data_IF_452032538349
#
_entry.id   IF_452032538349
#
_cell.length_a   1.000
_cell.length_b   1.000
_cell.length_c   1.000
_cell.angle_alpha   90.00
_cell.angle_beta   90.00
_cell.angle_gamma   90.00
#
_symmetry.space_group_name_H-M   'P 1'
#
loop_
_entity.id
_entity.type
_entity.pdbx_description
1 polymer ?
#
# COMPACT_ATOMS: atom_id res chain seq x y z
N UNK A 1 -20.55 -1.41 -16.93
CA UNK A 1 -20.30 0.01 -16.03
C UNK A 1 -19.33 -0.71 -15.19
N UNK A 2 -17.66 0.22 -15.24
CA UNK A 2 -17.30 -0.88 -14.26
C UNK A 2 -17.07 -0.42 -12.84
N UNK A 3 -17.50 -1.25 -11.82
CA UNK A 3 -17.62 -1.31 -10.27
C UNK A 3 -16.81 -0.37 -10.00
N UNK A 4 -17.75 1.03 -9.53
CA UNK A 4 -16.86 2.51 -9.04
C UNK A 4 -15.79 2.30 -8.24
N UNK A 5 -16.06 1.20 -7.29
CA UNK A 5 -14.55 1.06 -6.59
C UNK A 5 -13.27 1.16 -7.23
N UNK A 6 -13.36 0.19 -8.32
CA UNK A 6 -12.06 0.09 -9.77
C UNK A 6 -11.67 1.09 -9.75
N UNK A 7 -12.91 2.48 -10.21
CA UNK A 7 -12.71 3.51 -10.99
C UNK A 7 -11.71 4.22 -10.54
N UNK A 8 -11.68 4.24 -8.69
CA UNK A 8 -11.03 5.39 -8.03
C UNK A 8 -9.65 4.79 -8.17
N UNK A 9 -9.17 3.71 -7.65
CA UNK A 9 -8.21 2.92 -7.80
C UNK A 9 -7.78 3.00 -8.87
N UNK A 10 -7.78 3.38 -10.37
CA UNK A 10 -7.53 3.84 -11.82
C UNK A 10 -7.07 4.79 -11.79
N UNK A 11 -8.14 5.64 -11.24
CA UNK A 11 -7.80 7.17 -11.10
C UNK A 11 -6.64 7.46 -10.15
N UNK A 12 -6.43 6.80 -9.20
CA UNK A 12 -5.04 7.18 -8.47
C UNK A 12 -3.96 7.00 -9.25
N UNK A 13 -3.87 5.29 -9.45
CA UNK A 13 -2.91 4.89 -10.04
C UNK A 13 -2.51 5.79 -11.56
N UNK A 14 -3.40 6.00 -12.46
CA UNK A 14 -3.29 7.01 -13.61
C UNK A 14 -2.36 8.70 -12.52
N UNK A 15 -3.03 8.81 -12.04
CA UNK A 15 -2.30 10.39 -11.78
C UNK A 15 -1.51 10.42 -10.67
N UNK A 16 -1.55 9.84 -9.85
CA UNK A 16 -0.48 9.60 -9.20
C UNK A 16 -1.29 10.65 -7.37
N UNK A 17 -2.53 10.64 -7.41
CA UNK A 17 -3.59 11.42 -6.55
C UNK A 17 -4.30 10.89 -5.74
N UNK A 18 -5.07 11.76 -4.73
CA UNK A 18 -6.78 11.08 -4.21
C UNK A 18 -7.59 12.20 -4.18
N UNK A 19 -8.45 12.41 -5.18
CA UNK A 19 -9.27 13.78 -5.77
C UNK A 19 -8.87 14.32 -5.78
N UNK A 20 -7.02 14.21 -6.38
CA UNK A 20 -6.67 15.79 -6.87
C UNK A 20 -5.68 15.82 -5.45
N UNK A 21 -5.82 15.84 -4.55
CA UNK A 21 -4.30 15.55 -3.50
C UNK A 21 -3.50 15.35 -3.71
N UNK A 22 -2.41 15.32 -3.88
CA UNK A 22 -1.00 15.50 -4.08
C UNK A 22 -0.34 15.03 -2.92
N UNK A 23 0.65 14.16 -3.32
CA UNK A 23 1.28 13.78 -2.04
C UNK A 23 2.49 14.87 -1.42
N UNK A 24 2.38 15.91 -2.27
CA UNK A 24 3.17 16.88 -1.05
C UNK A 24 2.67 18.08 -1.32
N UNK A 25 1.18 17.79 -1.11
CA UNK A 25 0.16 19.00 -0.38
C UNK A 25 0.37 18.96 1.02
N UNK A 26 -0.10 20.45 1.62
CA UNK A 26 0.28 20.23 2.88
C UNK A 26 -1.24 19.96 3.73
N UNK A 27 -0.62 19.51 4.97
CA UNK A 27 -1.53 18.77 5.78
C UNK A 27 -3.16 19.54 5.66
N UNK A 28 -3.22 20.78 5.42
CA UNK A 28 -4.20 21.19 5.40
C UNK A 28 -5.23 22.14 4.26
N UNK A 29 -4.24 21.01 2.74
CA UNK A 29 -4.88 21.62 1.27
C UNK A 29 -5.02 19.95 1.42
N UNK A 30 -4.61 18.84 2.06
CA UNK A 30 -5.01 17.55 2.20
C UNK A 30 -6.53 17.61 2.70
N UNK A 31 -6.83 17.95 4.05
CA UNK A 31 -7.89 18.20 4.71
C UNK A 31 -8.91 19.11 3.83
N UNK A 32 -8.33 20.09 2.92
CA UNK A 32 -9.85 20.74 2.00
C UNK A 32 -10.01 19.61 0.92
N UNK A 33 -9.75 18.97 0.73
CA UNK A 33 -10.24 18.07 0.02
C UNK A 33 -10.77 16.56 0.20
N UNK A 34 -10.36 16.02 1.67
CA UNK A 34 -10.99 14.79 2.25
C UNK A 34 -11.41 15.39 3.68
N UNK A 35 -11.79 16.20 3.78
CA UNK A 35 -12.87 16.46 5.12
C UNK A 35 -11.66 16.44 6.05
N UNK A 36 -12.10 17.23 7.56
CA UNK A 36 -11.95 16.71 9.02
C UNK A 36 -12.05 15.56 9.14
N UNK A 37 -12.54 14.43 8.86
CA UNK A 37 -12.47 13.11 9.60
C UNK A 37 -11.50 12.21 9.29
N UNK A 38 -10.26 12.90 9.98
CA UNK A 38 -8.85 11.71 9.92
C UNK A 38 -8.31 11.65 11.57
N UNK A 39 -7.71 10.67 11.76
CA UNK A 39 -6.77 10.23 12.60
C UNK A 39 -5.61 10.74 12.78
N UNK A 40 -4.96 11.76 13.86
CA UNK A 40 -3.67 12.20 13.11
C UNK A 40 -2.99 11.69 13.84
N UNK A 41 -1.64 11.25 13.73
CA UNK A 41 -0.53 10.66 14.63
C UNK A 41 1.22 10.87 14.09
N UNK A 42 1.70 10.67 15.37
CA UNK A 42 3.10 11.37 15.05
C UNK A 42 3.95 10.50 15.51
N UNK A 43 5.04 10.16 15.39
CA UNK A 43 6.01 9.31 15.47
C UNK A 43 7.41 10.27 16.74
N UNK A 44 7.03 11.66 16.34
CA UNK A 44 8.23 12.37 16.78
C UNK A 44 7.55 13.79 16.45
N UNK A 45 8.15 14.90 16.98
CA UNK A 45 8.55 16.42 16.09
C UNK A 45 8.62 16.59 14.34
N UNK A 46 9.43 15.87 13.99
CA UNK A 46 9.53 16.01 12.44
C UNK A 46 8.36 14.66 11.40
N UNK A 47 7.63 13.82 12.03
CA UNK A 47 7.00 12.88 10.80
C UNK A 47 5.35 12.98 11.29
N UNK A 48 4.72 12.81 10.70
CA UNK A 48 3.54 13.71 10.96
C UNK A 48 2.83 12.46 10.02
N UNK A 49 1.53 11.82 10.11
CA UNK A 49 0.47 11.22 9.12
C UNK A 49 -1.18 11.41 9.66
N UNK A 50 -1.86 11.32 8.95
CA UNK A 50 -2.94 11.81 8.52
C UNK A 50 -3.57 10.36 8.22
N UNK A 51 -4.63 9.57 9.25
CA UNK A 51 -5.27 8.37 8.34
C UNK A 51 -7.16 8.85 8.21
N UNK A 52 -7.31 8.35 6.95
CA UNK A 52 -9.09 8.84 6.72
C UNK A 52 -9.98 7.74 6.50
N UNK A 53 -9.03 6.46 7.11
CA UNK A 53 -9.60 5.33 7.09
C UNK A 53 -8.85 3.93 6.01
N UNK A 54 -9.11 4.21 4.63
CA UNK A 54 -8.27 4.12 3.83
C UNK A 54 -7.19 4.33 3.49
N UNK A 55 -7.21 5.71 3.35
CA UNK A 55 -5.59 6.69 2.62
C UNK A 55 -5.37 7.25 3.88
N UNK A 56 -3.61 7.01 3.86
CA UNK A 56 -2.74 8.07 4.95
C UNK A 56 -1.82 8.92 3.82
N UNK A 57 -1.48 10.14 4.72
CA UNK A 57 -1.40 10.89 4.12
C UNK A 57 -0.01 11.31 5.22
N UNK A 58 1.29 11.49 4.47
CA UNK A 58 2.34 11.23 5.15
C UNK A 58 3.29 12.55 4.91
N UNK A 59 4.22 13.06 6.17
CA UNK A 59 4.43 14.18 6.12
C UNK A 59 5.99 14.48 7.24
N UNK A 60 6.86 15.54 6.41
CA UNK A 60 7.96 15.16 7.38
C UNK A 60 8.36 17.25 7.66
N UNK A 61 8.98 17.30 8.50
CA UNK A 61 9.73 18.50 8.55
C UNK A 61 10.62 18.63 9.39
N UNK A 62 12.00 19.79 8.49
CA UNK A 62 13.18 19.45 9.15
C UNK A 62 13.70 19.71 10.52
N UNK A 63 12.83 20.67 11.50
CA UNK A 63 12.89 21.17 12.60
C UNK A 63 11.07 21.90 12.76
N UNK A 64 11.08 21.88 14.07
CA UNK A 64 9.42 21.84 15.17
C UNK A 64 8.90 23.88 14.01
N UNK A 65 9.68 24.37 13.87
CA UNK A 65 9.14 25.60 13.19
C UNK A 65 9.05 25.82 11.64
N UNK A 66 9.55 24.54 10.60
CA UNK A 66 9.35 24.48 9.83
C UNK A 66 8.29 23.70 9.40
N UNK A 67 7.23 24.07 8.10
CA UNK A 67 6.42 23.92 7.81
C UNK A 67 6.27 22.62 7.41
N UNK A 68 4.97 21.57 7.43
CA UNK A 68 5.33 20.11 6.81
C UNK A 68 5.35 19.85 5.44
N UNK A 69 6.20 19.39 4.95
CA UNK A 69 6.18 18.62 3.79
C UNK A 69 5.39 17.33 3.40
N UNK A 70 4.90 17.03 2.24
CA UNK A 70 4.28 16.03 2.07
C UNK A 70 5.60 15.32 1.17
N UNK A 71 5.42 13.76 1.41
CA UNK A 71 6.37 12.72 0.66
C UNK A 71 5.31 11.72 -0.02
N UNK A 72 4.45 11.21 0.75
CA UNK A 72 3.54 10.01 -0.26
C UNK A 72 2.50 10.47 0.84
N UNK A 73 0.89 9.41 -0.03
CA UNK A 73 0.24 8.40 0.44
C UNK A 73 0.22 6.85 0.49
N UNK A 74 -0.57 6.40 1.20
CA UNK A 74 -0.70 4.85 1.33
C UNK A 74 -2.32 4.93 1.38
N UNK A 75 -2.64 3.75 0.15
CA UNK A 75 -4.21 3.00 0.10
C UNK A 75 -3.83 2.17 0.99
N UNK A 76 -4.70 1.90 1.74
CA UNK A 76 -4.50 0.38 2.67
C UNK A 76 -5.99 -0.11 2.42
N UNK A 77 -5.70 -1.14 0.87
CA UNK A 77 -6.54 -1.42 0.40
C UNK A 77 -7.31 -2.77 1.26
N UNK A 78 -6.41 -3.89 2.05
CA UNK A 78 -6.39 -4.81 2.37
C UNK A 78 -7.21 -4.62 3.60
N UNK A 79 -7.45 -3.23 3.72
CA UNK A 79 -8.16 -2.92 4.97
C UNK A 79 -10.23 -3.24 4.58
N UNK A 80 -10.48 -3.17 3.33
CA UNK A 80 -11.68 -2.99 2.69
C UNK A 80 -12.12 -4.70 3.31
N UNK A 81 -11.33 -5.59 3.54
CA UNK A 81 -11.82 -6.67 3.82
C UNK A 81 -12.68 -7.66 5.06
N UNK A 82 -12.23 -5.79 5.85
CA UNK A 82 -12.96 -6.58 7.76
C UNK A 82 -13.82 -5.66 7.69
N UNK A 83 -12.86 -3.92 7.28
CA UNK A 83 -13.86 -2.69 7.75
C UNK A 83 -14.97 -2.18 6.39
N UNK A 84 -14.58 -3.56 5.27
CA UNK A 84 -15.76 -3.24 4.25
C UNK A 84 -15.89 -1.67 3.89
N UNK A 85 -17.28 -0.92 3.02
CA UNK A 85 -16.87 -0.08 2.16
C UNK A 85 -16.95 1.59 3.32
N UNK A 86 -17.32 1.10 4.91
CA UNK A 86 -17.45 2.57 5.73
C UNK A 86 -15.83 2.57 6.39
N UNK A 87 -15.03 2.16 6.04
CA UNK A 87 -13.80 2.37 6.37
C UNK A 87 -12.94 3.69 5.10
N UNK A 88 -14.28 3.99 3.89
CA UNK A 88 -13.25 4.72 3.09
C UNK A 88 -14.20 6.34 3.40
N UNK A 89 -13.17 7.20 2.81
CA UNK A 89 -13.20 8.12 3.62
C UNK A 89 -14.69 8.55 2.66
N UNK A 90 -15.82 9.94 3.49
CA UNK A 90 -16.82 10.39 2.69
C UNK A 90 -16.99 10.42 0.99
N UNK A 91 -15.99 12.06 1.31
CA UNK A 91 -15.45 12.31 -0.44
C UNK A 91 -15.56 11.47 -1.19
N UNK A 92 -14.82 10.24 -1.31
CA UNK A 92 -14.34 9.25 -1.97
C UNK A 92 -15.55 8.97 -2.31
N UNK A 93 -16.22 8.10 -1.08
CA UNK A 93 -17.36 7.38 -1.86
C UNK A 93 -18.45 8.19 -2.46
N UNK A 94 -18.74 9.96 -2.10
CA UNK A 94 -19.78 10.40 -2.65
C UNK A 94 -19.13 10.75 -4.24
N UNK A 95 -17.85 10.81 -4.70
CA UNK A 95 -17.34 10.23 -6.22
C UNK A 95 -17.75 9.07 -7.00
N UNK A 96 -17.23 7.97 -6.02
CA UNK A 96 -17.15 6.46 -6.77
C UNK A 96 -17.67 5.59 -5.88
N UNK A 97 -18.86 5.93 -5.25
CA UNK A 97 -19.53 5.35 -4.75
C UNK A 97 -19.36 3.84 -3.93
N UNK A 98 -20.44 2.98 -3.80
CA UNK A 98 -19.76 1.77 -3.17
C UNK A 98 -18.27 1.22 -3.64
N UNK A 99 -17.58 0.78 -2.47
CA UNK A 99 -16.55 -0.22 -2.25
C UNK A 99 -16.91 -1.74 -1.87
N UNK A 100 -16.53 -2.73 -2.98
CA UNK A 100 -16.37 -4.37 -2.51
C UNK A 100 -15.30 -4.28 -1.21
N UNK A 101 -15.11 -5.66 -0.82
CA UNK A 101 -14.38 -5.64 0.09
C UNK A 101 -12.74 -6.25 -0.33
N UNK A 102 -13.07 -6.68 -1.66
CA UNK A 102 -11.52 -7.32 -2.56
C UNK A 102 -11.77 -6.28 -3.75
N UNK A 103 -10.08 -6.03 -3.86
CA UNK A 103 -9.70 -5.56 -5.40
C UNK A 103 -8.72 -6.39 -5.77
N UNK A 104 -9.21 -7.02 -7.04
CA UNK A 104 -8.07 -8.16 -7.71
C UNK A 104 -7.54 -7.41 -8.42
N UNK A 105 -6.07 -7.85 -8.24
CA UNK A 105 -5.05 -7.14 -8.84
C UNK A 105 -5.00 -7.23 -10.51
N UNK A 106 -5.67 -8.45 -11.01
CA UNK A 106 -5.50 -8.85 -12.61
C UNK A 106 -6.71 -8.06 -13.14
N UNK A 107 -7.90 -8.06 -12.84
CA UNK A 107 -8.76 -6.89 -13.23
C UNK A 107 -8.32 -5.21 -13.45
N UNK A 108 -7.95 -4.85 -12.24
CA UNK A 108 -7.03 -3.73 -12.34
C UNK A 108 -6.13 -3.57 -13.39
N UNK A 109 -5.08 -4.18 -13.32
CA UNK A 109 -4.22 -4.12 -14.48
C UNK A 109 -4.70 -4.55 -16.06
N UNK A 110 -5.37 -5.39 -16.08
CA UNK A 110 -6.24 -5.55 -17.89
C UNK A 110 -6.99 -4.55 -17.87
N UNK A 111 -7.67 -3.13 -16.83
CA UNK A 111 -8.06 -2.25 -17.26
C UNK A 111 -6.90 -0.94 -17.64
N UNK A 112 -6.17 -0.93 -16.78
CA UNK A 112 -5.38 -0.14 -16.78
C UNK A 112 -3.96 -0.20 -17.88
N UNK A 113 -4.14 -1.84 -18.30
CA UNK A 113 -3.32 -2.07 -20.01
C UNK A 113 -4.74 -1.52 -20.93
N UNK A 114 -5.42 -1.59 -20.95
CA UNK A 114 -6.31 -1.32 -21.58
C UNK A 114 -7.17 0.53 -21.90
N UNK A 115 -6.32 1.14 -21.13
CA UNK A 115 -6.23 2.38 -21.43
C UNK A 115 -5.05 3.32 -20.92
N UNK A 116 -3.74 2.29 -22.07
CA UNK A 116 -2.79 2.29 -22.13
C UNK A 116 -1.54 3.01 -20.74
N UNK A 117 -2.09 2.52 -19.22
CA UNK A 117 -1.13 2.97 -18.49
C UNK A 117 -0.71 1.54 -17.92
N UNK A 118 0.46 0.61 -18.76
CA UNK A 118 1.14 -0.52 -18.52
C UNK A 118 1.61 -0.48 -16.86
N UNK A 119 1.75 -1.16 -15.87
CA UNK A 119 2.10 -1.44 -14.99
C UNK A 119 3.89 -2.35 -15.30
N UNK A 120 4.83 -1.96 -14.16
CA UNK A 120 5.75 -2.80 -14.49
C UNK A 120 6.36 -3.89 -13.12
N UNK A 121 6.70 -4.96 -13.26
CA UNK A 121 7.26 -5.79 -12.37
C UNK A 121 8.12 -5.36 -11.40
N UNK A 122 8.42 -5.18 -10.21
CA UNK A 122 9.41 -4.56 -9.49
C UNK A 122 9.70 -5.41 -8.30
N UNK A 123 11.08 -5.68 -8.05
CA UNK A 123 11.60 -6.34 -6.53
C UNK A 123 11.30 -6.02 -5.83
N UNK A 124 10.26 -6.46 -4.74
CA UNK A 124 10.42 -5.91 -3.18
C UNK A 124 11.12 -6.92 -2.46
N UNK A 125 10.90 -6.47 -1.19
CA UNK A 125 11.75 -7.26 -0.42
C UNK A 125 10.68 -8.14 0.68
N UNK A 126 9.43 -8.08 0.41
CA UNK A 126 8.46 -8.72 1.22
C UNK A 126 7.90 -10.39 -0.17
N UNK A 127 8.70 -10.25 -1.33
CA UNK A 127 8.57 -11.61 -2.03
C UNK A 127 8.67 -12.69 -1.31
N UNK A 128 8.44 -14.31 -1.04
CA UNK A 128 7.26 -14.46 -2.56
C UNK A 128 5.83 -13.79 -1.59
N UNK A 129 5.59 -13.37 -0.99
CA UNK A 129 4.16 -13.13 -0.30
C UNK A 129 3.62 -12.29 -0.84
N UNK A 130 4.04 -11.20 -1.74
CA UNK A 130 3.28 -10.37 -2.57
C UNK A 130 4.44 -9.82 -3.54
N UNK A 131 4.09 -9.19 -4.49
CA UNK A 131 4.70 -8.52 -5.58
C UNK A 131 4.01 -7.29 -5.97
N UNK A 132 5.07 -6.49 -6.24
CA UNK A 132 5.01 -4.92 -6.23
C UNK A 132 5.06 -4.63 -7.96
N UNK A 133 4.08 -3.97 -8.56
CA UNK A 133 3.70 -3.40 -9.62
C UNK A 133 3.95 -1.77 -9.47
N UNK A 134 4.50 -1.24 -10.71
CA UNK A 134 4.93 0.40 -10.16
C UNK A 134 4.71 0.98 -11.61
N UNK A 135 4.18 2.17 -11.65
CA UNK A 135 3.84 2.92 -12.83
C UNK A 135 4.54 4.09 -12.68
N UNK A 136 5.16 4.00 -13.93
CA UNK A 136 6.74 5.03 -14.07
C UNK A 136 6.16 6.59 -14.08
N UNK A 137 4.82 7.22 -14.65
CA UNK A 137 4.60 8.52 -14.59
C UNK A 137 3.86 9.21 -13.54
N UNK A 138 3.72 7.89 -13.12
CA UNK A 138 3.00 8.66 -11.65
C UNK A 138 3.33 8.37 -10.16
N UNK A 139 4.41 7.75 -10.34
CA UNK A 139 5.52 7.00 -9.32
C UNK A 139 4.32 6.42 -8.56
N UNK A 140 3.22 5.64 -9.08
CA UNK A 140 2.91 4.69 -7.93
C UNK A 140 3.07 3.47 -7.93
N UNK A 141 2.66 3.00 -6.85
CA UNK A 141 2.71 1.06 -6.99
C UNK A 141 1.97 0.54 -6.24
N UNK A 142 1.43 -0.58 -6.79
CA UNK A 142 0.67 -1.48 -6.40
C UNK A 142 1.42 -3.14 -5.52
N UNK A 143 1.13 -3.03 -4.45
CA UNK A 143 0.96 -4.14 -3.67
C UNK A 143 0.28 -5.68 -3.71
N UNK A 144 0.30 -6.23 -4.53
CA UNK A 144 -0.63 -7.59 -4.65
C UNK A 144 -0.27 -8.60 -3.82
N UNK A 145 -1.37 -9.43 -3.13
CA UNK A 145 -0.55 -10.74 -2.09
C UNK A 145 -0.80 -11.91 -2.96
N UNK A 146 0.32 -12.95 -3.42
CA UNK A 146 1.06 -13.85 -4.06
C UNK A 146 0.58 -15.16 -3.06
N UNK A 147 0.84 -15.24 -2.03
CA UNK A 147 1.31 -16.31 -1.17
C UNK A 147 1.51 -16.03 0.21
N UNK A 148 0.51 -17.39 1.02
CA UNK A 148 0.57 -17.00 2.47
C UNK A 148 2.02 -17.33 3.00
N UNK A 149 2.49 -16.77 3.61
CA UNK A 149 3.75 -16.95 4.47
C UNK A 149 3.53 -18.16 5.61
N UNK A 150 4.38 -18.88 5.72
CA UNK A 150 4.23 -20.45 6.71
C UNK A 150 4.24 -19.24 7.98
N UNK A 151 3.01 -19.55 8.56
CA UNK A 151 2.90 -19.54 10.37
C UNK A 151 2.08 -18.30 10.63
N UNK A 152 1.91 -17.45 9.63
CA UNK A 152 1.15 -16.16 10.45
C UNK A 152 -0.37 -16.71 10.62
N UNK A 153 -0.62 -16.37 11.94
CA UNK A 153 -2.11 -15.74 12.20
C UNK A 153 -2.71 -15.00 11.86
N UNK A 154 -4.02 -14.94 10.89
CA UNK A 154 -4.16 -13.74 9.93
C UNK A 154 -5.25 -13.23 10.86
N UNK A 155 -5.86 -11.19 10.74
CA UNK A 155 -6.37 -10.61 11.30
C UNK A 155 -7.64 -10.39 9.98
N UNK A 156 -7.23 -10.69 8.66
CA UNK A 156 -7.94 -10.59 7.94
C UNK A 156 -8.26 -11.22 6.95
N UNK A 157 -9.24 -11.31 6.22
CA UNK A 157 -10.19 -11.71 5.18
C UNK A 157 -8.90 -12.07 3.65
N UNK A 158 -7.94 -11.47 3.49
CA UNK A 158 -7.20 -11.51 2.20
C UNK A 158 -7.07 -12.45 1.01
N UNK A 159 -7.24 -12.40 -0.07
CA UNK A 159 -7.74 -13.66 -1.12
C UNK A 159 -6.18 -13.53 -1.90
N UNK A 160 -5.37 -14.52 -2.19
CA UNK A 160 -4.41 -14.78 -3.01
C UNK A 160 -5.14 -13.71 -4.15
N UNK A 161 -3.99 -12.95 -4.88
CA UNK A 161 -4.42 -12.10 -5.85
C UNK A 161 -5.05 -10.58 -5.66
N UNK A 162 -5.62 -10.61 -4.36
CA UNK A 162 -6.21 -9.39 -4.07
C UNK A 162 -5.06 -8.08 -4.00
N UNK A 163 -5.51 -6.96 -4.33
CA UNK A 163 -4.47 -5.63 -3.68
C UNK A 163 -4.08 -5.68 -2.24
N UNK A 164 -2.86 -5.28 -1.62
CA UNK A 164 -3.31 -5.11 -0.77
C UNK A 164 -2.48 -3.71 -0.06
N UNK A 165 -1.79 -2.81 -0.91
CA UNK A 165 -1.65 -1.34 -1.09
C UNK A 165 -1.40 -0.85 -2.02
N UNK A 166 -1.58 0.19 -2.24
CA UNK A 166 -1.01 1.23 -3.08
C UNK A 166 -0.29 2.88 -2.70
N UNK A 167 0.74 2.83 -3.11
CA UNK A 167 1.74 3.83 -2.90
C UNK A 167 2.23 4.60 -3.53
N UNK A 168 1.85 6.46 -3.16
CA UNK A 168 2.86 7.03 -4.11
C UNK A 168 4.37 7.22 -3.95
N UNK A 169 4.97 7.91 -4.95
CA UNK A 169 6.00 8.74 -4.57
C UNK A 169 7.19 7.44 -4.70
N UNK A 170 7.56 6.76 -5.49
CA UNK A 170 8.28 5.82 -5.70
C UNK A 170 9.08 5.78 -6.95
N UNK A 171 9.50 7.01 -6.79
CA UNK A 171 10.71 7.21 -7.83
C UNK A 171 11.45 6.15 -8.44
N UNK A 172 11.69 6.35 -9.49
CA UNK A 172 12.64 5.71 -10.75
C UNK A 172 13.95 5.40 -9.96
N UNK A 173 14.38 6.45 -9.52
CA UNK A 173 15.83 5.79 -8.66
C UNK A 173 15.77 4.51 -7.68
N UNK A 174 14.41 4.78 -6.85
CA UNK A 174 13.91 3.80 -5.68
C UNK A 174 13.95 2.54 -6.58
N UNK A 175 13.32 2.74 -7.76
CA UNK A 175 13.37 1.53 -8.43
C UNK A 175 14.43 0.68 -8.35
N UNK A 176 15.38 1.91 -8.93
CA UNK A 176 16.88 1.48 -9.83
C UNK A 176 17.42 0.49 -8.75
N UNK A 177 17.36 1.13 -7.65
CA UNK A 177 17.67 0.77 -6.69
C UNK A 177 17.51 -0.55 -5.77
N UNK A 178 16.51 -0.41 -5.81
CA UNK A 178 15.82 -2.14 -5.92
C UNK A 178 15.92 -3.18 -6.64
N UNK A 179 16.12 -2.46 -8.32
CA UNK A 179 16.47 -4.00 -9.13
C UNK A 179 17.90 -4.48 -8.64
N UNK A 180 18.81 -3.07 -8.26
CA UNK A 180 20.24 -3.37 -8.26
C UNK A 180 20.83 -4.51 -6.84
N UNK A 181 20.07 -4.36 -5.94
CA UNK A 181 20.01 -5.02 -4.83
C UNK A 181 19.89 -6.83 -4.76
N UNK A 182 20.76 -7.36 -4.56
CA UNK A 182 20.87 -9.04 -4.77
C UNK A 182 19.77 -9.18 -3.31
N UNK A 183 18.73 -9.91 -3.70
CA UNK A 183 17.86 -10.89 -3.22
C UNK A 183 19.10 -11.07 -1.68
N UNK A 184 17.82 -10.41 -0.98
CA UNK A 184 18.27 -10.53 0.77
C UNK A 184 18.40 -12.10 0.88
N UNK A 185 19.76 -12.82 0.86
CA UNK A 185 19.67 -13.97 1.19
C UNK A 185 19.10 -14.27 2.86
N UNK A 186 17.98 -15.14 2.76
CA UNK A 186 17.75 -15.36 4.08
C UNK A 186 18.70 -16.14 4.74
N UNK A 187 19.57 -15.84 5.49
CA UNK A 187 20.45 -16.68 6.00
C UNK A 187 19.76 -17.66 6.75
N UNK A 188 19.37 -18.67 6.15
CA UNK A 188 20.22 -20.25 6.82
C UNK A 188 21.24 -19.88 7.43
N UNK A 189 21.13 -19.40 8.93
CA UNK A 189 22.51 -20.29 9.43
C UNK A 189 22.75 -22.08 9.95
N UNK A 190 23.13 -22.82 8.45
CA UNK A 190 23.72 -23.67 8.48
C UNK A 190 24.93 -23.91 9.24
N UNK A 191 25.07 -24.45 10.56
CA UNK A 191 26.15 -25.05 11.42
C UNK A 191 26.72 -25.83 10.29
N UNK A 192 27.65 -26.16 10.80
CA UNK A 192 29.27 -26.79 9.76
C UNK A 192 28.99 -28.56 10.15
N UNK A 193 27.54 -28.83 10.37
CA UNK A 193 27.46 -30.24 11.05
C UNK A 193 26.33 -30.94 10.05
N UNK A 194 25.45 -30.38 9.48
CA UNK A 194 24.45 -30.54 8.90
C UNK A 194 23.38 -31.66 9.12
N UNK A 195 22.79 -30.69 10.07
CA UNK A 195 21.54 -30.64 10.84
C UNK A 195 20.56 -29.83 10.63
N UNK A 196 19.48 -29.41 9.84
CA UNK A 196 18.53 -28.85 9.84
C UNK A 196 17.38 -29.07 11.04
N UNK A 197 17.57 -28.44 12.51
CA UNK A 197 16.75 -28.94 13.49
C UNK A 197 15.23 -28.48 13.20
N UNK A 198 14.34 -29.23 13.11
CA UNK A 198 13.06 -28.88 12.99
C UNK A 198 12.31 -28.56 14.07
N UNK A 199 11.74 -27.28 14.46
CA UNK A 199 11.18 -26.74 15.57
C UNK A 199 10.32 -27.63 16.00
N UNK A 200 10.66 -28.86 17.23
CA UNK A 200 9.50 -29.59 17.92
C UNK A 200 8.23 -28.92 18.30
N UNK A 201 7.53 -29.37 18.07
CA UNK A 201 6.23 -28.31 18.73
C UNK A 201 6.05 -29.74 19.60
N UNK A 202 6.27 -28.61 21.03
CA UNK A 202 5.63 -29.50 22.29
C UNK A 202 4.63 -28.97 22.39
N UNK A 203 2.94 -29.44 22.09
CA UNK A 203 1.98 -29.34 23.45
C UNK A 203 2.53 -29.39 24.68
N UNK A 204 1.74 -28.63 25.47
CA UNK A 204 1.35 -29.05 27.07
C UNK A 204 -0.28 -28.41 27.03
N UNK A 205 -0.97 -29.26 27.01
CA UNK A 205 -2.43 -29.34 28.26
C UNK A 205 -2.36 -28.97 29.67
N UNK A 206 -3.28 -28.06 30.30
CA UNK A 206 -3.12 -27.81 31.65
C UNK A 206 -3.51 -26.57 31.95
#
# INVERSE_FOLDING_TARGET
MTPHSLAFHVDVITTGTVLGAKPTDSPDQVTAVLGSDFAENSFDDHSMWRDYGMVEFFWGRESPDHPWEGHHFTLHVHRLSYGGGGLVNRAIRERYGRFGRHLRFDKLERLLMRRGVPMEHVPDANAPAYTLHWQPASEVSVMAFRAHADGERRRGGERIGDVYTVSSSRSAEHVASARSRPPLRRSTQCSATGRCRRPLFLMRLG
#
